data_IF_392666570062
#
_entry.id   IF_392666570062
#
_cell.length_a   1.000
_cell.length_b   1.000
_cell.length_c   1.000
_cell.angle_alpha   90.00
_cell.angle_beta   90.00
_cell.angle_gamma   90.00
#
_symmetry.space_group_name_H-M   'P 1'
#
loop_
_entity.id
_entity.type
_entity.pdbx_description
1 polymer ?
#
# COMPACT_ATOMS: atom_id res chain seq x y z
N UNK A 1 7.57 16.27 9.26
CA UNK A 1 6.14 17.19 8.91
C UNK A 1 5.15 16.44 9.17
N UNK A 2 4.34 16.85 10.69
CA UNK A 2 3.41 16.25 11.19
C UNK A 2 2.30 16.11 10.43
N UNK A 3 1.55 14.58 9.71
CA UNK A 3 0.55 14.82 9.19
C UNK A 3 -0.71 13.70 10.56
N UNK A 4 -2.05 14.34 9.96
CA UNK A 4 -3.08 13.64 11.33
C UNK A 4 -4.50 13.71 10.55
N UNK A 5 -4.73 12.30 10.10
CA UNK A 5 -6.06 12.11 9.28
C UNK A 5 -7.04 11.33 10.64
N UNK A 6 -8.16 11.55 10.33
CA UNK A 6 -8.79 10.93 11.01
C UNK A 6 -10.11 10.35 9.88
N UNK A 7 -9.78 8.54 10.24
CA UNK A 7 -9.85 7.42 9.97
C UNK A 7 -11.15 7.00 10.44
N UNK A 8 -12.27 6.88 9.87
CA UNK A 8 -13.65 6.59 10.94
C UNK A 8 -13.23 7.33 12.38
N UNK A 9 -13.21 6.53 13.09
CA UNK A 9 -13.14 6.84 14.95
C UNK A 9 -11.79 6.45 15.00
N UNK A 10 -10.52 6.63 14.52
CA UNK A 10 -9.16 6.23 14.79
C UNK A 10 -8.64 7.72 14.46
N UNK A 11 -7.72 7.95 15.03
CA UNK A 11 -7.09 9.46 14.62
C UNK A 11 -5.71 8.75 13.91
N UNK A 12 -5.08 8.78 12.67
CA UNK A 12 -4.01 8.33 12.72
C UNK A 12 -2.69 9.34 12.56
N UNK A 13 -1.86 9.00 12.90
CA UNK A 13 -0.61 10.17 12.93
C UNK A 13 0.41 9.58 11.50
N UNK A 14 0.97 10.22 11.14
CA UNK A 14 2.00 10.39 10.35
C UNK A 14 2.97 11.10 10.04
N UNK A 15 4.31 10.96 10.28
CA UNK A 15 5.57 11.47 10.16
C UNK A 15 6.22 11.45 8.63
N UNK A 16 5.75 12.76 7.84
CA UNK A 16 6.34 12.89 6.65
C UNK A 16 8.09 13.12 6.80
N UNK A 17 9.04 12.09 6.20
CA UNK A 17 10.19 12.37 6.47
C UNK A 17 10.74 13.55 5.70
N UNK A 18 11.83 14.18 5.66
CA UNK A 18 12.39 14.80 4.36
C UNK A 18 12.93 14.26 3.16
N UNK A 19 12.27 14.62 2.19
CA UNK A 19 12.23 13.81 1.09
C UNK A 19 11.17 13.21 0.67
N UNK A 20 10.48 12.80 1.66
CA UNK A 20 9.19 12.13 1.09
C UNK A 20 8.13 13.04 0.56
N UNK A 21 7.10 12.54 -0.50
CA UNK A 21 6.09 13.47 -0.57
C UNK A 21 4.81 12.94 -0.16
N UNK A 22 4.11 14.52 0.06
CA UNK A 22 2.97 14.33 0.75
C UNK A 22 1.77 13.05 -0.12
N UNK A 23 1.99 12.73 -0.91
CA UNK A 23 1.41 11.58 -1.73
C UNK A 23 1.58 10.41 -1.48
N UNK A 24 2.83 10.30 -1.10
CA UNK A 24 3.24 9.03 -0.45
C UNK A 24 2.70 9.00 1.09
N UNK A 25 2.36 9.69 2.07
CA UNK A 25 1.76 9.58 3.29
C UNK A 25 0.39 9.58 3.01
N UNK A 26 -0.27 10.46 1.93
CA UNK A 26 -1.76 10.06 1.75
C UNK A 26 -1.72 8.71 1.41
N UNK A 27 -1.16 8.35 0.64
CA UNK A 27 -1.50 6.57 0.22
C UNK A 27 -1.23 5.72 1.41
N UNK A 28 0.05 6.19 2.20
CA UNK A 28 -0.17 5.21 3.71
C UNK A 28 -1.48 5.13 4.37
N UNK A 29 -2.09 6.94 4.47
CA UNK A 29 -3.51 6.98 5.15
C UNK A 29 -4.26 5.89 4.40
N UNK A 30 -4.86 6.70 3.28
CA UNK A 30 -5.79 5.68 2.37
C UNK A 30 -5.89 4.07 2.71
N UNK A 31 -4.54 3.83 2.19
CA UNK A 31 -4.30 2.05 2.66
C UNK A 31 -4.29 1.71 4.01
N UNK A 32 -3.98 2.27 4.80
CA UNK A 32 -4.72 1.99 6.21
C UNK A 32 -6.41 1.78 6.61
N UNK A 33 -7.01 2.97 5.64
CA UNK A 33 -8.55 2.67 5.82
C UNK A 33 -8.50 1.85 5.03
N UNK A 34 -8.69 1.70 3.80
CA UNK A 34 -9.15 0.79 3.18
C UNK A 34 -9.02 -0.96 3.29
N UNK A 35 -7.65 -0.99 4.47
CA UNK A 35 -7.38 -2.50 5.24
C UNK A 35 -7.29 -2.63 6.36
N UNK A 36 -8.01 -1.39 7.25
CA UNK A 36 -7.73 -1.54 8.49
C UNK A 36 -9.00 -2.10 9.04
N UNK A 37 -10.37 -2.73 8.22
CA UNK A 37 -11.21 -3.53 8.80
C UNK A 37 -10.67 -5.15 8.84
N UNK A 38 -10.08 -5.20 7.81
CA UNK A 38 -9.52 -6.48 6.94
C UNK A 38 -8.36 -7.12 7.92
N UNK A 39 -7.82 -6.31 8.06
CA UNK A 39 -6.56 -6.58 8.88
C UNK A 39 -6.70 -5.79 10.38
N UNK A 40 -7.07 -5.83 11.17
CA UNK A 40 -7.41 -5.20 12.56
C UNK A 40 -5.87 -4.47 13.32
N UNK A 41 -4.71 -5.56 12.83
CA UNK A 41 -3.52 -5.14 13.43
C UNK A 41 -2.57 -4.37 12.28
N UNK A 42 -3.05 -4.09 11.45
CA UNK A 42 -2.60 -3.31 10.70
C UNK A 42 -1.44 -1.86 11.20
N UNK A 43 -0.27 -1.95 10.55
CA UNK A 43 0.43 -1.10 11.35
C UNK A 43 1.14 0.07 9.88
N UNK A 44 1.47 1.49 10.45
CA UNK A 44 2.01 1.85 9.17
C UNK A 44 3.54 2.28 10.13
N UNK A 45 4.44 2.07 9.01
CA UNK A 45 5.99 2.11 8.92
C UNK A 45 6.49 0.96 10.07
N UNK A 46 5.77 0.03 9.94
CA UNK A 46 6.74 -0.98 10.66
C UNK A 46 7.81 -1.41 10.42
N UNK A 47 9.02 -1.42 12.10
CA UNK A 47 10.16 -2.11 11.58
C UNK A 47 10.18 -3.55 11.30
N UNK A 48 10.49 -3.78 10.35
CA UNK A 48 10.80 -5.32 10.02
C UNK A 48 12.43 -5.19 9.98
N UNK A 49 12.74 -6.68 10.76
CA UNK A 49 14.29 -6.67 10.38
C UNK A 49 14.58 -7.72 8.96
N UNK A 50 14.15 -7.25 8.27
CA UNK A 50 14.13 -7.47 6.59
C UNK A 50 15.19 -6.57 5.69
N UNK A 51 15.55 -7.02 4.33
CA UNK A 51 16.00 -6.23 3.77
C UNK A 51 15.31 -5.01 3.29
N UNK A 52 14.27 -4.92 3.29
CA UNK A 52 13.21 -3.76 3.04
C UNK A 52 12.40 -3.90 4.25
N UNK A 53 11.23 -2.76 4.28
CA UNK A 53 10.99 -2.48 5.21
C UNK A 53 9.20 -2.11 4.77
N UNK A 54 8.29 -2.40 4.89
CA UNK A 54 6.86 -1.86 4.00
C UNK A 54 6.35 -0.53 4.75
N UNK A 55 5.76 0.14 3.93
CA UNK A 55 5.03 1.76 4.20
C UNK A 55 3.74 0.24 5.31
N UNK A 56 3.05 -0.68 5.08
CA UNK A 56 2.13 -0.87 5.56
C UNK A 56 2.06 -2.37 5.78
N UNK A 57 1.79 -2.68 7.15
CA UNK A 57 2.44 -3.82 7.54
C UNK A 57 1.25 -4.80 8.64
N UNK A 58 0.50 -5.99 8.24
CA UNK A 58 -0.12 -6.81 9.47
C UNK A 58 0.65 -8.14 9.22
N UNK A 59 1.03 -8.64 10.62
CA UNK A 59 1.38 -9.69 10.89
C UNK A 59 -0.04 -11.07 11.54
N UNK A 60 0.30 -11.88 11.78
CA UNK A 60 -0.80 -12.62 12.21
C UNK A 60 0.25 -13.12 13.76
N UNK A 61 -0.37 -13.97 14.45
CA UNK A 61 -0.22 -14.31 15.71
C UNK A 61 1.36 -15.27 16.09
N UNK A 62 1.42 -15.76 14.94
CA UNK A 62 2.69 -16.30 14.64
C UNK A 62 4.08 -15.48 14.13
N UNK A 63 3.64 -14.39 13.83
CA UNK A 63 4.72 -13.22 13.08
C UNK A 63 4.33 -13.62 11.71
N UNK A 64 3.67 -14.50 10.84
CA UNK A 64 3.57 -14.41 9.85
C UNK A 64 3.12 -12.89 8.78
N UNK A 65 3.61 -12.88 7.91
CA UNK A 65 3.27 -11.84 7.28
C UNK A 65 1.89 -12.06 6.39
N UNK A 66 0.56 -11.30 7.14
CA UNK A 66 -0.86 -11.01 5.96
C UNK A 66 -0.67 -10.38 5.40
N UNK A 67 0.10 -8.80 5.26
CA UNK A 67 -0.35 -7.87 4.46
C UNK A 67 1.18 -7.34 4.35
N UNK A 68 1.39 -6.81 2.98
CA UNK A 68 2.40 -5.75 3.08
C UNK A 68 2.09 -4.43 1.67
N UNK A 69 2.18 -3.36 2.22
CA UNK A 69 1.35 -2.70 1.66
C UNK A 69 2.69 -1.86 1.03
N UNK A 70 3.25 -0.91 -0.16
CA UNK A 70 3.98 0.46 -0.58
C UNK A 70 3.22 0.85 -1.22
N UNK A 71 4.02 2.54 -0.88
CA UNK A 71 3.38 3.32 -1.30
C UNK A 71 4.36 4.00 -3.12
N UNK A 72 3.68 4.48 -3.66
CA UNK A 72 4.99 5.10 -4.64
C UNK A 72 5.76 4.21 -5.46
N UNK A 73 6.92 5.20 -5.66
CA UNK A 73 7.53 4.16 -6.71
C UNK A 73 8.64 3.13 -6.39
N UNK A 74 7.90 2.26 -7.05
CA UNK A 74 8.62 0.66 -6.42
C UNK A 74 9.50 0.19 -7.53
N UNK A 75 10.27 -0.10 -7.24
CA UNK A 75 11.11 -0.81 -8.51
C UNK A 75 10.94 -2.47 -9.07
N UNK A 76 10.85 -2.65 -9.91
CA UNK A 76 9.95 -4.35 -9.91
C UNK A 76 11.31 -5.54 -9.17
N UNK A 77 12.69 -4.90 -9.44
CA UNK A 77 13.69 -5.61 -8.40
C UNK A 77 13.15 -5.94 -6.82
N UNK A 78 12.94 -4.79 -6.17
CA UNK A 78 12.04 -4.77 -5.14
C UNK A 78 11.09 -5.69 -4.63
N UNK A 79 9.84 -5.48 -5.54
CA UNK A 79 8.65 -6.01 -5.57
C UNK A 79 8.82 -7.61 -5.76
N UNK A 80 9.82 -8.19 -6.65
CA UNK A 80 9.81 -9.31 -7.16
C UNK A 80 11.10 -10.00 -5.51
N UNK A 81 11.80 -9.20 -4.84
CA UNK A 81 12.23 -9.22 -3.91
C UNK A 81 11.55 -10.56 -2.34
N UNK A 82 10.34 -8.72 -2.84
CA UNK A 82 9.10 -9.31 -1.27
C UNK A 82 8.48 -10.19 -1.91
N UNK A 83 7.89 -10.43 -2.33
CA UNK A 83 7.08 -11.50 -3.55
C UNK A 83 7.64 -13.23 -3.06
N UNK A 84 8.91 -12.98 -3.03
CA UNK A 84 9.84 -14.28 -3.51
C UNK A 84 9.96 -14.84 -1.97
N UNK A 85 10.77 -13.80 -1.02
CA UNK A 85 11.35 -14.07 0.44
C UNK A 85 10.48 -14.01 1.48
N UNK A 86 9.43 -13.15 1.74
CA UNK A 86 8.87 -12.85 2.62
C UNK A 86 7.37 -14.00 2.66
N UNK A 87 7.34 -14.41 2.07
CA UNK A 87 5.72 -15.71 2.11
C UNK A 87 4.51 -14.78 2.30
N UNK A 88 4.47 -13.45 1.63
CA UNK A 88 3.64 -12.50 2.23
C UNK A 88 2.25 -13.16 1.23
N UNK A 89 1.23 -12.77 2.53
CA UNK A 89 -0.34 -13.63 2.09
C UNK A 89 -0.61 -12.60 1.17
N UNK A 90 -0.63 -11.43 1.59
CA UNK A 90 -1.52 -9.70 0.52
C UNK A 90 -0.40 -9.08 0.27
N UNK A 91 -0.01 -8.75 -0.43
CA UNK A 91 0.51 -7.48 -1.32
C UNK A 91 0.02 -6.51 -2.04
N UNK A 92 0.41 -5.31 -1.68
CA UNK A 92 -0.44 -4.11 -2.34
C UNK A 92 0.67 -3.06 -2.52
N UNK A 93 0.49 -2.36 -4.00
CA UNK A 93 1.41 -1.26 -4.53
C UNK A 93 0.24 -0.21 -4.82
N UNK A 94 0.47 1.02 -3.98
CA UNK A 94 -0.33 2.17 -4.03
C UNK A 94 -0.49 2.83 -4.71
N UNK A 95 -0.80 3.53 -5.66
CA UNK A 95 -0.55 4.53 -6.95
C UNK A 95 -1.64 5.81 -6.56
N UNK A 96 -1.13 6.72 -7.34
CA UNK A 96 -1.91 8.12 -7.51
C UNK A 96 -1.87 8.47 -9.13
N UNK A 97 -3.06 8.48 -10.28
CA UNK A 97 -2.95 8.88 -11.14
C UNK A 97 -1.96 7.86 -11.98
N UNK A 98 -1.56 6.66 -11.76
CA UNK A 98 -0.69 5.68 -12.23
C UNK A 98 -1.41 5.39 -13.64
N UNK A 99 -0.33 5.21 -14.82
CA UNK A 99 -0.29 4.67 -16.22
C UNK A 99 0.01 3.03 -15.93
N UNK A 100 -0.90 1.90 -15.22
CA UNK A 100 -0.45 0.80 -15.00
C UNK A 100 -0.30 -0.37 -15.87
N UNK A 101 -0.73 0.14 -17.17
CA UNK A 101 -0.76 -1.08 -18.30
C UNK A 101 0.76 -1.24 -18.68
N UNK A 102 1.69 -0.79 -18.44
CA UNK A 102 3.05 -0.86 -19.16
C UNK A 102 3.62 -1.41 -18.08
N UNK A 103 2.99 -0.84 -16.56
CA UNK A 103 4.04 -1.64 -15.71
C UNK A 103 3.26 -2.89 -15.27
N UNK A 104 2.14 -2.96 -15.53
CA UNK A 104 1.41 -4.89 -15.12
C UNK A 104 2.40 -5.36 -16.43
N UNK A 105 2.41 -4.88 -17.49
CA UNK A 105 2.82 -5.90 -18.65
C UNK A 105 4.58 -6.22 -18.03
N UNK A 106 5.14 -4.88 -17.17
CA UNK A 106 6.80 -5.13 -16.77
C UNK A 106 6.73 -6.38 -16.23
N UNK A 107 5.69 -5.91 -14.91
CA UNK A 107 5.85 -7.17 -13.68
C UNK A 107 5.61 -8.56 -14.01
N UNK A 108 4.60 -8.63 -15.45
CA UNK A 108 3.94 -10.17 -15.46
C UNK A 108 5.38 -10.53 -16.49
N UNK A 109 5.77 -9.85 -17.41
CA UNK A 109 7.31 -10.74 -17.87
C UNK A 109 8.35 -10.60 -16.80
N UNK A 110 8.41 -10.05 -15.78
CA UNK A 110 9.55 -10.06 -15.02
C UNK A 110 9.47 -11.02 -13.21
N UNK A 111 8.51 -11.14 -12.99
CA UNK A 111 8.23 -11.85 -12.02
C UNK A 111 7.31 -13.08 -12.04
N UNK A 112 7.76 -14.35 -11.85
CA UNK A 112 7.23 -15.69 -12.09
C UNK A 112 6.05 -15.77 -11.52
N UNK A 113 4.77 -16.28 -12.39
CA UNK A 113 3.92 -16.64 -11.52
C UNK A 113 3.10 -17.22 -10.26
N UNK A 114 4.30 -18.22 -10.20
CA UNK A 114 4.96 -18.57 -8.93
C UNK A 114 4.32 -17.67 -7.60
N UNK A 115 4.88 -16.54 -8.03
CA UNK A 115 5.41 -15.54 -6.82
C UNK A 115 4.35 -14.54 -6.55
N UNK A 116 3.46 -14.53 -7.53
CA UNK A 116 2.06 -13.73 -8.11
C UNK A 116 0.93 -14.77 -8.17
N UNK A 117 0.50 -15.50 -7.34
CA UNK A 117 -0.86 -16.59 -7.70
C UNK A 117 -1.94 -15.28 -7.26
N UNK A 118 -3.00 -15.49 -8.21
CA UNK A 118 -4.02 -15.13 -8.28
C UNK A 118 -4.81 -14.13 -6.77
N UNK A 119 -4.48 -13.12 -6.56
CA UNK A 119 -5.24 -12.35 -5.08
C UNK A 119 -4.29 -11.80 -4.70
N UNK A 120 -2.77 -12.68 -4.69
CA UNK A 120 -1.63 -12.19 -3.84
C UNK A 120 -1.25 -11.08 -3.77
N UNK A 121 -1.32 -10.64 -5.37
CA UNK A 121 -0.62 -9.28 -5.71
C UNK A 121 -1.56 -8.52 -6.62
N UNK A 122 -1.94 -7.12 -5.81
CA UNK A 122 -2.65 -5.90 -6.19
C UNK A 122 -2.07 -5.33 -5.98
N UNK A 123 -2.25 -4.09 -6.99
CA UNK A 123 -2.33 -2.58 -7.36
C UNK A 123 -3.39 -2.04 -7.38
N UNK A 124 -3.78 -0.78 -6.15
CA UNK A 124 -4.51 0.35 -6.22
C UNK A 124 -3.94 1.51 -6.57
N UNK A 125 -4.39 2.15 -7.14
CA UNK A 125 -4.45 2.83 -8.22
C UNK A 125 -5.49 4.22 -7.88
N UNK A 126 -5.11 4.88 -7.09
CA UNK A 126 -6.44 6.22 -6.84
C UNK A 126 -6.11 7.21 -8.37
N UNK A 127 -6.68 8.01 -8.08
CA UNK A 127 -7.70 9.01 -9.02
C UNK A 127 -6.68 10.15 -8.64
N UNK A 128 -6.64 10.59 -9.87
CA UNK A 128 -5.55 11.95 -9.76
C UNK A 128 -5.82 12.94 -8.86
N UNK A 129 -7.08 13.40 -8.77
CA UNK A 129 -8.09 14.44 -8.16
C UNK A 129 -7.82 13.42 -6.51
N UNK A 130 -7.36 12.86 -5.62
CA UNK A 130 -7.45 12.32 -4.43
C UNK A 130 -7.08 12.66 -3.57
N UNK A 131 -5.81 13.86 -3.58
CA UNK A 131 -5.65 14.97 -2.36
C UNK A 131 -6.30 16.03 -2.58
N UNK A 132 -6.82 16.40 -3.66
CA UNK A 132 -8.33 17.24 -3.36
C UNK A 132 -9.37 16.96 -2.47
N UNK A 133 -10.13 15.42 -2.98
CA UNK A 133 -11.16 14.83 -2.27
C UNK A 133 -10.99 14.59 -0.78
N UNK A 134 -9.48 14.55 -0.57
CA UNK A 134 -8.98 14.07 1.21
C UNK A 134 -8.35 15.29 1.46
N UNK A 135 -8.76 16.61 1.22
CA UNK A 135 -8.21 17.73 1.59
C UNK A 135 -8.35 18.08 3.31
N UNK A 136 -9.20 17.55 3.64
CA UNK A 136 -10.16 17.71 5.13
C UNK A 136 -9.27 16.81 5.64
N UNK A 137 -8.48 15.69 5.35
CA UNK A 137 -8.05 14.91 5.94
C UNK A 137 -8.70 13.68 6.92
N UNK A 138 -10.32 13.87 6.78
CA UNK A 138 -11.10 12.91 6.88
C UNK A 138 -11.68 11.74 6.08
N UNK A 139 -11.58 10.40 6.41
CA UNK A 139 -11.40 9.11 5.90
C UNK A 139 -12.34 8.56 6.38
N UNK A 140 -13.71 8.57 6.54
CA UNK A 140 -14.46 7.78 6.87
C UNK A 140 -15.19 6.60 5.97
N UNK A 141 -15.13 6.81 4.87
CA UNK A 141 -15.24 5.69 3.45
C UNK A 141 -14.22 5.82 2.73
N UNK A 142 -13.99 4.76 1.79
CA UNK A 142 -13.17 5.23 0.55
C UNK A 142 -14.52 4.61 -0.64
N UNK A 143 -15.09 5.90 -1.49
CA UNK A 143 -15.66 5.13 -2.85
C UNK A 143 -14.77 4.27 -3.70
N UNK A 144 -15.53 3.80 -4.01
CA UNK A 144 -15.06 2.86 -5.42
C UNK A 144 -14.64 3.80 -6.26
N UNK A 145 -15.27 5.30 -6.55
CA UNK A 145 -14.89 6.38 -7.75
C UNK A 145 -13.21 6.24 -7.29
N UNK A 146 -13.36 6.31 -6.10
CA UNK A 146 -11.78 6.84 -6.04
C UNK A 146 -10.62 5.92 -6.34
N UNK A 147 -10.71 5.24 -6.91
CA UNK A 147 -9.79 4.21 -7.28
C UNK A 147 -10.25 3.21 -8.29
N UNK A 148 -8.90 2.59 -9.03
CA UNK A 148 -8.84 1.05 -9.73
C UNK A 148 -8.54 -0.02 -8.92
N UNK A 149 -8.39 -1.45 -9.07
CA UNK A 149 -7.89 -2.24 -8.55
C UNK A 149 -7.41 -3.33 -9.94
N UNK A 150 -6.08 -3.02 -9.78
CA UNK A 150 -5.55 -4.67 -10.52
C UNK A 150 -5.11 -5.65 -10.20
N UNK A 151 -5.24 -6.98 -10.66
CA UNK A 151 -4.61 -8.39 -10.18
C UNK A 151 -3.11 -8.23 -11.31
N UNK A 152 -2.78 -8.94 -10.60
CA UNK A 152 -0.89 -8.88 -11.00
C UNK A 152 -1.05 -10.60 -12.07
#
# INVERSE_FOLDING_TARGET
MLHEFQIKNTRLRLWQKTGESYDHILMKALGYAMFVDEYPNLQVEAKLRLRYAPDLLALDEDMEILFWGECGQNSIRKTHWILKHTRVQKFVLFKIGFRVESFLKQIRDEITEKYRPHGRFLIINFVDDIVELTSEKRIDDIPKSWFSVYFV
#
